data_IF_398982916459
#
_entry.id   IF_398982916459
#
_cell.length_a   1.000
_cell.length_b   1.000
_cell.length_c   1.000
_cell.angle_alpha   90.00
_cell.angle_beta   90.00
_cell.angle_gamma   90.00
#
_symmetry.space_group_name_H-M   'P 1'
#
loop_
_entity.id
_entity.type
_entity.pdbx_description
1 polymer ?
#
# COMPACT_ATOMS: atom_id res chain seq x y z
N UNK A 1 13.31 -0.66 -12.87
CA UNK A 1 14.20 -0.87 -11.20
C UNK A 1 14.08 0.66 -10.46
N UNK A 2 13.07 1.06 -9.65
CA UNK A 2 13.11 1.97 -8.68
C UNK A 2 14.30 2.04 -7.92
N UNK A 3 14.82 3.39 -7.89
CA UNK A 3 16.11 3.09 -6.96
C UNK A 3 15.83 4.15 -6.08
N UNK A 4 17.01 4.88 -4.95
CA UNK A 4 16.33 5.56 -4.05
C UNK A 4 15.36 6.78 -4.32
N UNK A 5 16.23 7.70 -5.39
CA UNK A 5 15.09 9.04 -5.45
C UNK A 5 13.42 8.40 -6.17
N UNK A 6 13.23 7.42 -7.52
CA UNK A 6 11.76 7.13 -7.54
C UNK A 6 11.30 7.14 -6.16
N UNK A 7 11.76 5.56 -5.30
CA UNK A 7 10.95 5.56 -3.93
C UNK A 7 10.87 6.83 -3.35
N UNK A 8 11.72 7.29 -3.04
CA UNK A 8 11.41 8.93 -2.48
C UNK A 8 10.13 9.73 -2.73
N UNK A 9 10.40 9.49 -4.40
CA UNK A 9 9.20 10.33 -5.23
C UNK A 9 7.99 9.53 -4.97
N UNK A 10 7.62 8.06 -5.22
CA UNK A 10 6.73 7.29 -4.92
C UNK A 10 6.14 7.67 -3.50
N UNK A 11 7.09 7.50 -2.05
CA UNK A 11 7.02 7.75 -0.57
C UNK A 11 6.12 9.49 -0.82
N UNK A 12 6.76 10.27 -0.96
CA UNK A 12 6.20 11.85 -1.20
C UNK A 12 5.07 11.88 -1.99
N UNK A 13 4.54 11.12 -3.13
CA UNK A 13 3.52 11.41 -3.79
C UNK A 13 2.29 10.16 -2.80
N UNK A 14 2.11 9.22 -2.62
CA UNK A 14 1.46 8.87 -1.85
C UNK A 14 1.30 8.81 -0.60
N UNK A 15 1.94 9.81 0.45
CA UNK A 15 1.42 9.71 1.81
C UNK A 15 0.59 11.29 1.88
N UNK A 16 0.45 12.26 1.62
CA UNK A 16 -0.62 13.08 1.10
C UNK A 16 -1.84 12.48 1.10
N UNK A 17 -1.66 11.20 0.67
CA UNK A 17 -3.21 10.45 0.05
C UNK A 17 -3.87 8.99 0.79
N UNK A 18 -2.62 9.28 1.56
CA UNK A 18 -2.95 8.22 2.46
C UNK A 18 -2.63 8.36 3.65
N UNK A 19 -2.28 9.02 4.32
CA UNK A 19 -2.18 9.76 5.56
C UNK A 19 -3.19 9.68 6.41
N UNK A 20 -3.65 9.74 7.62
CA UNK A 20 -4.65 9.67 8.32
C UNK A 20 -5.77 9.04 7.97
N UNK A 21 -5.93 8.30 6.73
CA UNK A 21 -6.67 7.96 6.33
C UNK A 21 -6.88 6.02 6.99
N UNK A 22 -8.32 5.32 7.30
CA UNK A 22 -8.43 4.18 7.76
C UNK A 22 -9.28 3.60 6.72
N UNK A 23 -8.19 2.54 7.23
CA UNK A 23 -8.30 0.96 6.22
C UNK A 23 -9.65 0.35 6.86
N UNK A 24 -10.79 0.00 5.51
CA UNK A 24 -11.82 -0.61 5.27
C UNK A 24 -12.31 -2.08 5.46
N UNK A 25 -10.88 -2.30 4.17
CA UNK A 25 -10.70 -3.29 3.70
C UNK A 25 -9.24 -4.03 2.99
N UNK A 26 -8.86 -4.77 3.06
CA UNK A 26 -8.17 -5.60 2.14
C UNK A 26 -8.29 -6.65 1.35
N UNK A 27 -8.02 -6.00 0.09
CA UNK A 27 -7.70 -7.59 -0.96
C UNK A 27 -6.80 -8.03 -1.52
N UNK A 28 -6.53 -9.11 -1.86
CA UNK A 28 -5.33 -9.73 -2.05
C UNK A 28 -5.56 -10.28 -3.11
N UNK A 29 -5.32 -10.07 -4.52
CA UNK A 29 -5.87 -11.04 -5.98
C UNK A 29 -4.65 -12.14 -6.04
N UNK A 30 -3.60 -11.20 -5.95
CA UNK A 30 -2.32 -12.33 -5.69
C UNK A 30 -1.07 -12.51 -5.10
N UNK A 31 -1.00 -13.42 -4.16
CA UNK A 31 0.02 -13.39 -3.21
C UNK A 31 1.28 -13.29 -3.20
N UNK A 32 1.73 -14.30 -4.61
CA UNK A 32 2.58 -14.82 -4.81
C UNK A 32 3.74 -13.79 -5.29
N UNK A 33 4.16 -13.09 -4.85
CA UNK A 33 4.68 -11.86 -4.68
C UNK A 33 6.33 -12.53 -4.61
N UNK A 34 7.46 -12.08 -4.40
CA UNK A 34 9.12 -12.19 -3.91
C UNK A 34 8.97 -12.67 -2.72
N UNK A 35 8.11 -12.11 -2.25
CA UNK A 35 7.72 -12.95 -0.84
C UNK A 35 6.37 -12.86 -0.14
N UNK A 36 5.63 -13.94 0.17
CA UNK A 36 4.42 -14.03 -0.45
C UNK A 36 3.52 -13.15 0.48
N UNK A 37 2.53 -12.33 0.01
CA UNK A 37 1.65 -11.43 0.78
C UNK A 37 1.10 -12.44 1.78
N UNK A 38 0.92 -11.91 3.34
CA UNK A 38 0.66 -12.24 4.43
C UNK A 38 -0.83 -12.33 4.73
N UNK A 39 -1.69 -13.41 4.77
CA UNK A 39 -2.92 -13.50 4.13
C UNK A 39 -3.69 -12.64 5.55
N UNK A 40 -2.80 -12.50 6.72
CA UNK A 40 -3.30 -12.07 8.34
C UNK A 40 -4.10 -10.37 7.90
N UNK A 41 -2.85 -10.09 7.04
CA UNK A 41 -3.18 -8.38 6.69
C UNK A 41 -5.03 -8.26 6.59
N UNK A 42 -5.30 -9.17 5.75
CA UNK A 42 -6.75 -8.88 5.62
C UNK A 42 -8.03 -8.99 6.97
N UNK A 43 -7.34 -9.57 7.78
CA UNK A 43 -8.03 -8.84 9.27
C UNK A 43 -7.27 -8.26 10.44
N UNK A 44 -6.39 -8.19 9.83
CA UNK A 44 -5.64 -7.33 11.26
C UNK A 44 -5.68 -5.59 10.50
N UNK A 45 -5.62 -5.43 9.17
CA UNK A 45 -5.24 -3.75 8.50
C UNK A 45 -6.61 -3.33 8.86
N UNK A 46 -8.11 -3.79 8.87
CA UNK A 46 -9.43 -3.02 8.93
C UNK A 46 -9.51 -2.88 10.28
N UNK A 47 -10.15 -1.08 10.22
CA UNK A 47 -10.32 -0.11 11.15
C UNK A 47 -8.78 0.46 11.71
N UNK A 48 -7.93 -0.03 11.15
CA UNK A 48 -6.56 0.58 11.54
C UNK A 48 -6.39 2.11 10.35
N UNK A 49 -5.83 3.31 11.44
CA UNK A 49 -5.01 3.89 10.72
C UNK A 49 -4.11 4.00 10.05
N UNK A 50 -3.28 5.06 8.84
CA UNK A 50 -2.30 4.78 8.13
C UNK A 50 -2.15 6.05 9.35
N UNK A 51 -0.82 6.02 10.11
CA UNK A 51 0.02 7.38 11.24
C UNK A 51 0.79 8.08 9.75
N UNK A 52 1.66 7.88 8.83
CA UNK A 52 2.51 7.96 8.02
C UNK A 52 2.90 6.97 7.11
N UNK A 53 3.90 7.58 6.07
CA UNK A 53 4.94 7.10 5.01
C UNK A 53 5.78 7.36 5.11
N UNK A 54 6.77 6.24 5.74
CA UNK A 54 8.24 6.66 5.36
C UNK A 54 8.89 5.79 4.73
N UNK A 55 10.25 5.62 4.03
CA UNK A 55 11.32 5.48 3.72
C UNK A 55 12.24 4.69 4.14
N UNK A 56 12.77 3.67 3.97
CA UNK A 56 14.25 2.81 4.53
C UNK A 56 15.18 1.85 3.28
N UNK A 57 16.10 2.72 2.71
CA UNK A 57 16.75 2.32 1.60
C UNK A 57 15.28 1.82 0.24
N UNK A 58 14.96 0.83 -0.30
CA UNK A 58 14.56 0.76 -1.62
C UNK A 58 12.73 0.10 -1.26
N UNK A 59 12.69 0.56 0.80
CA UNK A 59 11.29 0.23 1.57
C UNK A 59 10.51 1.28 1.66
N UNK A 60 9.43 1.17 0.99
CA UNK A 60 8.18 2.01 1.49
C UNK A 60 7.63 1.33 3.23
N UNK A 61 7.49 1.79 4.32
CA UNK A 61 6.88 2.34 5.34
C UNK A 61 5.55 2.75 5.34
N UNK A 62 4.62 1.94 5.68
CA UNK A 62 3.38 2.17 5.93
C UNK A 62 2.97 2.60 7.29
N UNK A 63 3.00 2.92 8.30
CA UNK A 63 2.78 3.25 9.46
C UNK A 63 1.52 3.02 9.68
N UNK A 64 0.89 2.38 10.79
CA UNK A 64 -0.47 2.01 11.72
C UNK A 64 0.11 2.22 13.05
N UNK A 65 -0.90 2.49 14.35
CA UNK A 65 -0.52 2.31 15.94
C UNK A 65 0.26 1.17 16.29
N UNK A 66 -0.26 -0.23 15.35
CA UNK A 66 -0.14 -1.50 16.06
C UNK A 66 1.13 -1.92 15.41
N UNK A 67 1.67 -1.17 14.31
CA UNK A 67 2.39 -1.90 13.96
C UNK A 67 3.28 -0.95 12.00
N UNK A 68 3.60 -1.61 11.30
CA UNK A 68 4.24 -1.04 9.94
C UNK A 68 4.49 -1.87 9.22
N UNK A 69 3.28 -1.41 7.76
CA UNK A 69 3.46 -2.43 6.82
C UNK A 69 4.51 -1.94 5.36
N UNK A 70 5.32 -2.88 5.52
CA UNK A 70 6.61 -2.61 4.37
C UNK A 70 5.95 -3.39 3.01
N UNK A 71 6.45 -2.25 2.19
CA UNK A 71 6.36 -2.64 0.70
C UNK A 71 7.80 -2.58 -0.40
N UNK A 72 8.25 -3.30 -0.69
CA UNK A 72 9.18 -3.57 -1.85
C UNK A 72 8.39 -3.17 -3.02
N UNK A 73 9.00 -2.30 -3.87
CA UNK A 73 8.32 -2.32 -5.41
C UNK A 73 8.95 -3.18 -6.72
N UNK A 74 10.48 -3.70 -6.08
CA UNK A 74 10.81 -5.03 -6.66
C UNK A 74 11.70 -3.89 -8.65
N UNK A 75 11.07 -4.54 -9.36
CA UNK A 75 11.76 -3.75 -10.87
C UNK A 75 10.75 -3.30 -11.18
N UNK A 76 9.22 -3.48 -11.18
CA UNK A 76 8.01 -2.39 -12.00
C UNK A 76 6.93 -2.18 -11.21
N UNK A 77 7.01 -2.70 -9.67
CA UNK A 77 5.85 -2.52 -9.02
C UNK A 77 5.80 -0.84 -9.14
N UNK A 78 4.43 -0.10 -8.84
CA UNK A 78 4.40 1.20 -8.40
C UNK A 78 3.04 0.67 -7.67
N UNK A 79 2.35 2.06 -6.97
CA UNK A 79 1.74 2.66 -6.05
C UNK A 79 0.54 3.42 -6.68
N UNK A 80 -0.46 3.52 -6.39
CA UNK A 80 -1.66 4.01 -6.84
C UNK A 80 -2.62 4.62 -6.01
N UNK A 81 -3.13 5.76 -5.76
CA UNK A 81 -4.21 5.97 -4.96
C UNK A 81 -5.50 6.57 -6.21
N UNK A 82 -6.59 5.67 -6.29
CA UNK A 82 -7.83 5.49 -7.13
C UNK A 82 -9.37 5.51 -6.20
N UNK A 83 -10.21 6.06 -7.10
CA UNK A 83 -11.70 5.66 -6.50
C UNK A 83 -11.59 3.67 -6.59
N UNK A 84 -11.92 3.40 -5.43
CA UNK A 84 -12.44 2.21 -5.01
C UNK A 84 -13.30 1.68 -6.49
N UNK A 85 -14.21 2.18 -6.89
CA UNK A 85 -14.86 1.99 -8.42
C UNK A 85 -14.32 1.81 -9.61
N UNK A 86 -13.10 2.53 -9.69
CA UNK A 86 -12.08 2.35 -10.45
C UNK A 86 -11.62 0.74 -10.82
N UNK A 87 -12.08 0.30 -12.11
CA UNK A 87 -11.69 -1.35 -12.32
C UNK A 87 -10.16 -1.62 -12.52
N UNK A 88 -10.29 -2.72 -11.57
CA UNK A 88 -9.07 -3.40 -11.27
C UNK A 88 -8.25 -3.64 -12.57
N UNK A 89 -7.05 -3.58 -12.76
CA UNK A 89 -6.13 -3.61 -13.76
C UNK A 89 -5.31 -5.19 -13.58
N UNK A 90 -5.03 -6.01 -14.81
CA UNK A 90 -4.28 -7.06 -14.52
C UNK A 90 -3.72 -7.73 -13.56
N UNK A 91 -2.71 -6.43 -13.23
CA UNK A 91 -1.19 -6.48 -12.75
C UNK A 91 -1.82 -5.60 -11.17
N UNK A 92 -2.50 -5.66 -10.46
CA UNK A 92 -3.09 -4.98 -9.24
C UNK A 92 -3.47 -6.63 -8.71
N UNK A 93 -2.43 -6.67 -7.66
CA UNK A 93 -2.26 -7.86 -6.55
C UNK A 93 -2.49 -7.77 -5.34
N UNK A 94 -2.70 -6.60 -5.21
CA UNK A 94 -3.23 -5.72 -3.73
C UNK A 94 -4.07 -4.96 -3.28
N UNK A 95 -4.93 -4.97 -2.64
CA UNK A 95 -5.44 -3.58 -3.07
C UNK A 95 -5.99 -3.08 -1.39
N UNK A 96 -6.05 -1.75 -1.17
CA UNK A 96 -5.91 -1.29 0.47
C UNK A 96 -6.96 -0.84 0.68
N UNK A 97 -8.84 -0.93 0.71
CA UNK A 97 -9.90 0.01 0.69
C UNK A 97 -10.03 1.02 1.70
N UNK A 98 -9.88 2.38 1.94
CA UNK A 98 -10.49 3.07 2.50
C UNK A 98 -11.45 3.40 3.18
N UNK A 99 -11.90 4.27 4.49
CA UNK A 99 -13.05 4.28 4.50
C UNK A 99 -13.58 5.98 4.24
N UNK A 100 -13.10 6.16 2.84
CA UNK A 100 -13.70 7.59 2.51
C UNK A 100 -13.63 6.92 1.04
N UNK A 101 -13.87 5.86 0.58
CA UNK A 101 -13.84 5.85 -0.66
C UNK A 101 -12.74 5.18 -1.87
N UNK A 102 -11.69 5.74 -1.42
CA UNK A 102 -10.29 5.50 -2.13
C UNK A 102 -9.76 4.28 -1.80
N UNK A 103 -9.02 3.40 -2.81
CA UNK A 103 -8.24 2.67 -2.69
C UNK A 103 -6.86 2.90 -2.68
N UNK A 104 -5.58 2.01 -2.09
CA UNK A 104 -4.36 2.00 -2.21
C UNK A 104 -3.82 0.69 -3.15
N UNK A 105 -3.30 0.79 -4.43
CA UNK A 105 -3.29 -0.29 -5.21
C UNK A 105 -1.94 -0.56 -5.64
#
# INVERSE_FOLDING_TARGET
MPELPEVETTRRGIEPLVANKVVARVLIYNGSLRWPVPREMISLLPGQRIVGVGRRSKYLLCAFSSGTMIVHLGMTGHLRVESMQTEKRKHDHVEIIFTDGTALR
#
